data_IF_207197987274
#
_entry.id   IF_207197987274
#
_cell.length_a   1.000
_cell.length_b   1.000
_cell.length_c   1.000
_cell.angle_alpha   90.00
_cell.angle_beta   90.00
_cell.angle_gamma   90.00
#
_symmetry.space_group_name_H-M   'P 1'
#
loop_
_entity.id
_entity.type
_entity.pdbx_description
1 polymer ?
#
# COMPACT_ATOMS: atom_id res chain seq x y z
N UNK A 1 17.27 -1.99 -2.40
CA UNK A 1 16.92 -0.48 -2.36
C UNK A 1 14.72 -0.76 -2.72
N UNK A 2 13.99 -1.60 -1.66
CA UNK A 2 12.88 -1.84 -2.17
C UNK A 2 11.86 -0.72 -0.78
N UNK A 3 12.10 -0.42 -0.08
CA UNK A 3 11.55 0.77 0.53
C UNK A 3 10.96 1.66 -0.34
N UNK A 4 11.21 1.83 -1.24
CA UNK A 4 11.23 3.77 -1.89
C UNK A 4 9.33 2.77 -2.32
N UNK A 5 9.22 1.88 -3.25
CA UNK A 5 8.46 1.49 -4.24
C UNK A 5 7.10 1.28 -2.77
N UNK A 6 7.00 0.94 -1.34
CA UNK A 6 6.52 0.97 -0.46
C UNK A 6 5.91 2.04 0.25
N UNK A 7 6.96 2.90 0.47
CA UNK A 7 6.18 4.22 1.07
C UNK A 7 5.38 5.12 -0.05
N UNK A 8 5.63 4.93 -1.22
CA UNK A 8 5.34 6.02 -2.51
C UNK A 8 3.86 5.00 -2.38
N UNK A 9 3.78 3.93 -2.36
CA UNK A 9 2.16 3.66 -2.60
C UNK A 9 1.52 3.79 -1.18
N UNK A 10 2.03 3.55 -0.37
CA UNK A 10 1.34 4.34 1.10
C UNK A 10 0.89 5.48 1.08
N UNK A 11 1.93 6.04 0.55
CA UNK A 11 1.47 7.78 0.60
C UNK A 11 0.52 8.10 -0.34
N UNK A 12 0.54 7.41 -1.76
CA UNK A 12 -0.92 7.66 -3.04
C UNK A 12 -1.97 6.62 -2.29
N UNK A 13 -1.79 5.78 -1.93
CA UNK A 13 -3.13 4.96 -1.19
C UNK A 13 -3.89 6.00 0.13
N UNK A 14 -3.08 6.37 0.66
CA UNK A 14 -3.32 7.89 1.98
C UNK A 14 -3.83 9.04 1.47
N UNK A 15 -3.70 9.22 0.26
CA UNK A 15 -4.14 10.54 -0.20
C UNK A 15 -5.37 10.03 -1.34
N UNK A 16 -5.95 8.57 -1.52
CA UNK A 16 -6.79 7.99 -1.65
C UNK A 16 -7.02 8.37 -3.47
N UNK A 17 -5.41 8.52 -3.95
CA UNK A 17 -5.19 7.97 -5.42
C UNK A 17 -5.38 6.87 -5.73
N UNK A 18 -5.43 5.64 -5.00
CA UNK A 18 -4.96 4.59 -5.68
C UNK A 18 -5.37 3.72 -4.51
N UNK A 19 -6.41 2.53 -5.02
CA UNK A 19 -6.64 1.73 -4.43
C UNK A 19 -6.12 0.25 -3.59
N UNK A 20 -6.28 -0.50 -2.97
CA UNK A 20 -5.20 -0.99 -2.73
C UNK A 20 -4.65 -2.12 -3.27
N UNK A 21 -5.20 -2.34 -4.41
CA UNK A 21 -4.61 -3.32 -5.28
C UNK A 21 -3.84 -2.58 -6.32
N UNK A 22 -3.71 -1.10 -6.86
CA UNK A 22 -3.16 -0.44 -7.69
C UNK A 22 -2.00 0.08 -6.81
N UNK A 23 -1.95 0.18 -5.47
CA UNK A 23 -0.92 0.41 -4.48
C UNK A 23 0.13 -0.80 -3.86
N UNK A 24 -0.50 -1.97 -4.13
CA UNK A 24 0.41 -3.33 -4.10
C UNK A 24 0.79 -3.06 -4.84
N UNK A 25 0.67 -3.15 -6.47
CA UNK A 25 0.88 -3.51 -7.89
C UNK A 25 2.44 -2.26 -7.96
N UNK A 26 2.01 -1.43 -7.16
CA UNK A 26 3.53 -0.28 -7.78
C UNK A 26 4.01 -0.92 -6.67
N UNK A 27 3.81 -0.82 -5.29
CA UNK A 27 4.75 -1.82 -4.14
C UNK A 27 5.58 -3.34 -4.36
N UNK A 28 5.37 -3.66 -5.83
CA UNK A 28 5.52 -4.94 -6.20
C UNK A 28 5.16 -6.46 -5.68
N UNK A 29 4.25 -5.89 -4.79
CA UNK A 29 3.44 -7.56 -3.86
C UNK A 29 1.93 -7.00 -3.54
N UNK A 30 1.88 -8.47 -3.30
CA UNK A 30 0.43 -8.79 -3.51
C UNK A 30 -0.29 -8.09 -2.53
N UNK A 31 -1.61 -7.85 -2.81
CA UNK A 31 -2.98 -7.15 -2.01
C UNK A 31 -3.04 -7.31 -0.79
N UNK A 32 -2.83 -8.73 -0.38
CA UNK A 32 -2.91 -9.08 0.81
C UNK A 32 -1.83 -9.15 2.03
N UNK A 33 -0.30 -8.67 1.06
CA UNK A 33 0.82 -8.51 2.02
C UNK A 33 0.87 -6.59 1.79
N UNK A 34 0.85 -5.98 1.18
CA UNK A 34 0.24 -5.10 1.24
C UNK A 34 -0.93 -4.32 1.92
N UNK A 35 -2.04 -4.95 2.15
CA UNK A 35 -2.95 -4.85 3.25
C UNK A 35 -2.25 -5.24 4.75
N UNK A 36 -1.68 -6.21 4.95
CA UNK A 36 -1.43 -6.44 6.23
C UNK A 36 0.29 -6.05 6.54
N UNK A 37 1.21 -5.21 5.54
CA UNK A 37 1.68 -3.93 5.84
C UNK A 37 0.85 -2.32 6.29
N UNK A 38 -0.19 -2.24 5.32
CA UNK A 38 -1.28 -1.27 6.06
C UNK A 38 -1.71 -1.58 7.49
N UNK A 39 -1.85 -2.74 7.93
CA UNK A 39 -1.78 -3.20 9.32
C UNK A 39 -1.44 -2.70 10.19
N UNK A 40 0.42 -3.03 9.97
CA UNK A 40 0.94 -3.00 10.43
C UNK A 40 1.69 -1.46 10.81
N UNK A 41 1.36 -0.87 9.73
CA UNK A 41 0.77 1.11 9.86
C UNK A 41 0.29 1.45 10.64
N UNK A 42 -1.22 0.58 11.16
CA UNK A 42 -2.20 1.38 11.41
C UNK A 42 -3.51 1.93 10.64
N UNK A 43 -2.79 1.66 9.28
CA UNK A 43 -3.65 2.53 7.91
C UNK A 43 -4.81 1.80 8.32
N UNK A 44 -5.95 1.99 8.36
CA UNK A 44 -7.40 1.05 7.62
C UNK A 44 -7.28 0.90 6.22
N UNK A 45 -7.23 -0.52 5.81
CA UNK A 45 -7.81 -0.92 4.22
C UNK A 45 -9.39 -0.62 4.01
N UNK A 46 -9.47 0.71 3.79
CA UNK A 46 -10.55 0.48 3.39
C UNK A 46 -11.20 -0.24 1.83
N UNK A 47 -11.90 -1.02 1.99
CA UNK A 47 -12.28 -2.02 1.00
C UNK A 47 -13.01 -0.84 0.25
#
# INVERSE_FOLDING_TARGET
MATNGLLTALTLYRCGTLTLGQAATRAGQSDDTFARTLAQYGIPSHE
#
